data_IF_028488265061
#
_entry.id   IF_028488265061
#
_cell.length_a   1.000
_cell.length_b   1.000
_cell.length_c   1.000
_cell.angle_alpha   90.00
_cell.angle_beta   90.00
_cell.angle_gamma   90.00
#
_symmetry.space_group_name_H-M   'P 1'
#
loop_
_entity.id
_entity.type
_entity.pdbx_description
1 polymer ?
#
# COMPACT_ATOMS: atom_id res chain seq x y z
N UNK A 1 6.99 -6.55 -13.42
CA UNK A 1 6.89 -6.17 -12.49
C UNK A 1 5.74 -6.68 -11.46
N UNK A 2 6.35 -6.73 -9.61
CA UNK A 2 4.78 -7.14 -9.32
C UNK A 2 5.04 -6.18 -7.89
N UNK A 3 3.83 -5.34 -8.29
CA UNK A 3 3.90 -4.38 -7.09
C UNK A 3 2.29 -5.61 -6.07
N UNK A 4 2.83 -5.06 -4.68
CA UNK A 4 2.48 -5.48 -3.18
C UNK A 4 1.91 -4.75 -2.12
N UNK A 5 0.68 -4.39 -1.80
CA UNK A 5 0.64 -3.93 -0.75
C UNK A 5 0.68 -4.73 0.45
N UNK A 6 1.23 -4.32 1.36
CA UNK A 6 1.15 -5.13 2.73
C UNK A 6 0.95 -4.27 3.88
N UNK A 7 -0.27 -4.92 4.75
CA UNK A 7 -0.38 -4.09 6.07
C UNK A 7 0.09 -4.95 7.13
N UNK A 8 -0.26 -4.45 8.40
CA UNK A 8 0.24 -4.87 9.67
C UNK A 8 -0.92 -3.83 10.82
N UNK A 9 -1.70 -4.55 11.42
CA UNK A 9 -2.54 -4.13 12.51
C UNK A 9 -1.94 -3.93 13.81
N UNK A 10 -1.11 -2.78 14.34
CA UNK A 10 -1.11 -2.70 15.81
C UNK A 10 -1.25 -2.14 17.01
N UNK A 11 -2.31 -2.15 17.53
CA UNK A 11 -3.28 -1.90 18.45
C UNK A 11 -4.17 -0.78 17.35
N UNK A 12 -4.29 0.44 17.70
CA UNK A 12 -4.98 1.53 17.15
C UNK A 12 -4.77 2.04 15.85
N UNK A 13 -3.47 1.28 14.81
CA UNK A 13 -2.86 1.40 13.94
C UNK A 13 -2.88 0.47 12.66
N UNK A 14 -3.38 0.90 11.80
CA UNK A 14 -3.14 -0.12 10.48
C UNK A 14 -1.73 0.54 9.64
N UNK A 15 -0.56 -0.15 9.95
CA UNK A 15 0.85 0.30 8.63
C UNK A 15 0.29 -0.21 7.98
N UNK A 16 0.60 0.05 6.52
CA UNK A 16 -0.15 0.12 5.09
C UNK A 16 1.85 0.25 4.48
N UNK A 17 2.69 -0.90 3.67
CA UNK A 17 3.21 -0.58 2.95
C UNK A 17 3.52 -0.99 1.28
N UNK A 18 3.59 -0.07 0.51
CA UNK A 18 3.92 -0.70 -0.72
C UNK A 18 5.24 -0.94 -1.08
N UNK A 19 5.02 -2.04 -1.64
CA UNK A 19 6.52 -3.41 -2.30
C UNK A 19 6.33 -3.47 -3.35
N UNK A 20 7.66 -3.56 -4.23
CA UNK A 20 7.80 -4.15 -5.27
C UNK A 20 8.51 -4.52 -5.71
N UNK A 21 8.89 -5.62 -6.49
CA UNK A 21 9.88 -6.33 -7.26
C UNK A 21 9.99 -6.12 -8.50
N UNK A 22 11.12 -6.16 -9.17
CA UNK A 22 11.59 -5.60 -10.30
C UNK A 22 11.83 -7.32 -11.05
N UNK A 23 10.87 -8.15 -11.79
CA UNK A 23 11.25 -9.18 -12.01
C UNK A 23 12.02 -9.41 -13.99
N UNK A 24 13.06 -8.42 -13.92
CA UNK A 24 13.52 -8.06 -15.24
C UNK A 24 14.89 -7.76 -15.15
N UNK A 25 15.22 -8.42 -15.78
CA UNK A 25 16.97 -8.31 -15.90
C UNK A 25 17.62 -7.23 -15.82
N UNK A 26 16.72 -6.08 -15.75
CA UNK A 26 17.17 -4.66 -15.86
C UNK A 26 17.05 -3.92 -15.10
N UNK A 27 17.67 -2.90 -14.50
CA UNK A 27 17.54 -1.60 -13.96
C UNK A 27 16.46 -0.90 -14.38
N UNK A 28 15.76 -0.60 -13.78
CA UNK A 28 14.23 0.24 -13.96
C UNK A 28 14.14 1.75 -12.72
N UNK A 29 14.03 2.70 -13.68
CA UNK A 29 13.52 3.70 -12.42
C UNK A 29 12.28 3.72 -12.54
N UNK A 30 11.19 3.80 -11.55
CA UNK A 30 9.79 3.62 -11.53
C UNK A 30 9.14 4.87 -11.04
N UNK A 31 8.21 5.11 -10.95
CA UNK A 31 7.31 5.98 -10.77
C UNK A 31 6.22 5.53 -9.99
N UNK A 32 5.90 5.83 -8.54
CA UNK A 32 4.98 5.42 -7.73
C UNK A 32 3.66 6.08 -7.90
N UNK A 33 2.23 5.97 -7.18
CA UNK A 33 1.64 6.02 -6.47
C UNK A 33 0.52 5.32 -5.67
N UNK A 34 0.68 5.77 -4.31
CA UNK A 34 0.05 4.57 -3.49
C UNK A 34 -1.10 5.83 -3.07
N UNK A 35 -2.28 5.65 -3.11
CA UNK A 35 -3.53 6.54 -2.70
C UNK A 35 -4.57 5.48 -1.50
N UNK A 36 -5.03 6.16 -0.52
CA UNK A 36 -5.75 5.25 0.58
C UNK A 36 -6.65 6.31 1.00
N UNK A 37 -7.43 5.80 0.88
CA UNK A 37 -9.27 6.32 1.30
C UNK A 37 -9.67 5.65 2.46
N UNK A 38 -9.70 6.13 3.59
CA UNK A 38 -9.94 5.43 4.88
C UNK A 38 -11.52 6.02 4.93
N UNK A 39 -12.22 4.86 5.43
CA UNK A 39 -14.04 5.52 6.25
C UNK A 39 -13.77 5.55 7.92
N UNK A 40 -14.29 6.01 8.40
CA UNK A 40 -14.24 5.58 9.90
C UNK A 40 -15.87 5.23 10.18
N UNK A 41 -16.03 4.68 11.39
CA UNK A 41 -17.55 4.23 12.13
C UNK A 41 -18.67 5.45 11.71
N UNK A 42 -17.99 6.31 11.79
CA UNK A 42 -19.18 7.63 11.74
C UNK A 42 -19.71 8.59 10.29
N UNK A 43 -18.64 7.40 9.27
CA UNK A 43 -18.72 7.66 7.46
C UNK A 43 -17.84 8.93 7.32
N UNK A 44 -16.95 8.95 8.38
CA UNK A 44 -15.90 10.63 7.86
C UNK A 44 -14.80 9.92 7.14
N UNK A 45 -14.22 10.50 5.67
CA UNK A 45 -13.74 10.08 5.08
C UNK A 45 -12.17 10.62 5.09
N UNK A 46 -11.01 10.21 5.07
CA UNK A 46 -9.80 10.11 5.08
C UNK A 46 -9.04 10.09 3.98
N UNK A 47 -8.78 10.73 2.98
CA UNK A 47 -7.87 10.14 2.17
C UNK A 47 -6.21 10.80 2.15
N UNK A 48 -5.33 10.00 1.85
CA UNK A 48 -4.13 10.20 1.27
C UNK A 48 -3.50 10.04 0.26
N UNK A 49 -2.78 10.41 -0.48
CA UNK A 49 -1.49 9.69 -1.70
C UNK A 49 -0.04 10.48 -1.12
N UNK A 50 0.38 9.29 -1.69
CA UNK A 50 2.07 9.60 -1.36
C UNK A 50 2.25 9.18 -3.00
N UNK A 51 3.32 9.41 -3.25
CA UNK A 51 4.14 9.19 -4.12
C UNK A 51 5.79 9.44 -4.98
N UNK A 52 6.16 8.58 -5.57
CA UNK A 52 7.95 9.33 -5.75
C UNK A 52 8.53 8.47 -6.95
N UNK A 53 9.78 8.89 -7.14
CA UNK A 53 10.57 8.08 -7.82
C UNK A 53 11.57 7.07 -7.13
N UNK A 54 11.48 5.72 -7.79
CA UNK A 54 12.63 4.59 -7.29
C UNK A 54 13.32 4.26 -8.44
N UNK A 55 14.39 4.00 -7.91
CA UNK A 55 15.21 2.74 -9.09
C UNK A 55 15.54 1.54 -7.95
N UNK A 56 14.98 0.80 -8.94
CA UNK A 56 15.10 -1.05 -8.54
C UNK A 56 16.52 -1.65 -9.72
N UNK A 57 17.17 -2.36 -8.80
CA UNK A 57 17.99 -2.74 -9.80
C UNK A 57 17.46 -4.29 -10.24
N UNK A 58 17.80 -5.07 -10.81
CA UNK A 58 17.67 -6.38 -11.82
C UNK A 58 17.05 -7.18 -10.60
N UNK A 59 16.08 -8.02 -10.62
CA UNK A 59 15.60 -9.10 -9.68
C UNK A 59 15.31 -8.57 -8.12
N UNK A 60 15.50 -7.15 -8.30
CA UNK A 60 15.93 -6.70 -6.59
C UNK A 60 13.99 -6.94 -6.22
N UNK A 61 13.52 -6.77 -4.56
CA UNK A 61 12.49 -6.14 -4.17
C UNK A 61 12.47 -4.66 -3.24
N UNK A 62 12.13 -3.82 -2.88
CA UNK A 62 11.94 -2.76 -2.25
C UNK A 62 10.94 -2.07 -1.82
N UNK A 63 10.98 -1.72 -0.63
CA UNK A 63 9.78 -0.79 -0.20
C UNK A 63 9.70 0.68 -1.03
N UNK A 64 8.56 0.90 -1.48
CA UNK A 64 8.69 2.26 -2.34
C UNK A 64 8.23 3.36 -1.45
N UNK A 65 7.11 3.21 -0.34
CA UNK A 65 6.55 3.72 0.37
C UNK A 65 5.70 3.41 1.52
N UNK A 66 5.82 3.18 3.14
CA UNK A 66 4.90 3.23 4.22
C UNK A 66 4.33 4.13 4.90
N UNK A 67 3.32 4.17 5.05
CA UNK A 67 2.31 4.88 5.91
C UNK A 67 1.97 4.67 6.90
N UNK A 68 1.34 4.95 7.95
CA UNK A 68 0.70 4.83 8.77
C UNK A 68 -0.91 5.64 9.54
N UNK A 69 -1.99 4.87 9.43
CA UNK A 69 -3.47 5.34 9.55
C UNK A 69 -3.75 4.59 10.81
N UNK A 70 -4.77 5.61 11.70
CA UNK A 70 -5.33 5.26 12.61
C UNK A 70 -6.15 4.12 12.59
N UNK A 71 -6.87 2.95 13.06
CA UNK A 71 -7.56 1.97 12.35
C UNK A 71 -8.36 1.25 13.76
N UNK A 72 -9.58 1.54 13.93
CA UNK A 72 -10.51 1.43 14.87
C UNK A 72 -11.28 0.45 14.62
N UNK A 73 -12.67 -0.54 15.33
CA UNK A 73 -13.73 -0.96 14.87
C UNK A 73 -14.66 -0.16 14.04
N UNK A 74 -15.30 -0.79 12.81
CA UNK A 74 -16.26 -0.14 12.26
C UNK A 74 -15.32 0.33 11.08
N UNK A 75 -13.95 0.62 11.32
CA UNK A 75 -12.99 1.48 9.66
C UNK A 75 -13.46 0.48 8.80
N UNK A 76 -12.68 0.65 7.82
CA UNK A 76 -12.45 0.12 6.30
C UNK A 76 -12.00 1.32 5.70
N UNK A 77 -11.01 0.50 4.60
CA UNK A 77 -9.73 1.25 3.94
C UNK A 77 -9.63 0.73 2.71
N UNK A 78 -9.56 1.52 1.56
CA UNK A 78 -9.25 1.14 0.18
C UNK A 78 -7.45 1.71 0.00
N UNK A 79 -6.48 0.86 -0.72
CA UNK A 79 -5.52 1.11 -0.44
C UNK A 79 -5.30 0.86 -1.78
N UNK A 80 -4.87 1.82 -2.98
CA UNK A 80 -4.54 1.58 -4.81
C UNK A 80 -3.03 2.10 -4.50
N UNK A 81 -2.11 0.53 -4.99
CA UNK A 81 -0.90 1.09 -5.54
C UNK A 81 -0.44 1.09 -7.12
N UNK A 82 -0.05 1.81 -7.59
CA UNK A 82 0.13 1.98 -9.23
C UNK A 82 1.27 2.62 -9.29
N UNK A 83 1.88 1.36 -10.23
CA UNK A 83 3.14 1.68 -10.70
C UNK A 83 3.69 1.95 -12.16
N UNK A 84 4.60 2.85 -12.58
CA UNK A 84 5.02 3.35 -13.45
C UNK A 84 6.35 3.03 -14.22
N UNK A 85 6.76 2.87 -15.19
CA UNK A 85 7.92 3.33 -15.79
C UNK A 85 7.69 4.26 -16.61
N UNK A 86 8.42 5.40 -17.02
CA UNK A 86 8.44 6.27 -17.45
C UNK A 86 6.78 6.87 -17.24
N UNK A 87 6.23 6.59 -18.87
CA UNK A 87 4.40 6.77 -18.80
C UNK A 87 3.90 5.93 -18.94
N UNK A 88 4.64 4.58 -18.77
CA UNK A 88 3.59 3.03 -18.83
C UNK A 88 3.07 2.77 -17.76
N UNK A 89 2.16 2.37 -17.42
CA UNK A 89 1.79 1.64 -16.37
C UNK A 89 1.91 0.52 -16.34
N UNK A 90 2.12 -0.37 -15.26
CA UNK A 90 3.23 -1.41 -15.73
C UNK A 90 2.11 -2.32 -14.61
N UNK A 91 1.68 -2.08 -13.10
CA UNK A 91 0.86 -2.51 -12.07
C UNK A 91 -0.11 -1.57 -11.75
N UNK A 92 -1.16 -2.22 -11.21
CA UNK A 92 -2.34 -1.58 -10.20
C UNK A 92 -2.66 -2.35 -9.62
N UNK A 93 -2.23 -2.48 -8.16
CA UNK A 93 -2.57 -3.07 -6.92
C UNK A 93 -3.70 -2.93 -6.08
N UNK A 94 -4.76 -3.23 -5.60
CA UNK A 94 -5.76 -2.47 -4.69
C UNK A 94 -6.14 -3.33 -3.76
N UNK A 95 -5.83 -3.00 -2.58
CA UNK A 95 -6.29 -3.94 -1.13
C UNK A 95 -7.36 -2.63 -0.68
N UNK A 96 -8.37 -3.79 -0.43
CA UNK A 96 -9.59 -3.53 0.42
C UNK A 96 -9.70 -3.97 1.84
N UNK A 97 -9.66 -3.19 2.64
CA UNK A 97 -10.12 -3.91 4.33
C UNK A 97 -11.05 -3.48 5.47
N UNK A 98 -11.57 -4.48 5.92
CA UNK A 98 -12.64 -3.63 6.96
C UNK A 98 -12.22 -4.56 7.98
N UNK A 99 -12.40 -3.46 9.28
CA UNK A 99 -12.17 -3.88 10.10
C UNK A 99 -12.67 -5.03 10.90
N UNK A 100 -13.63 -5.21 10.65
CA UNK A 100 -15.06 -6.37 10.77
C UNK A 100 -14.34 -7.88 9.97
N UNK A 101 -13.15 -7.87 8.98
CA UNK A 101 -12.70 -9.02 8.17
C UNK A 101 -11.49 -9.39 8.66
N UNK A 102 -10.66 -8.63 9.76
CA UNK A 102 -8.94 -8.91 9.95
C UNK A 102 -9.50 -8.82 11.65
N UNK A 103 -9.43 -10.18 11.51
CA UNK A 103 -9.70 -11.19 12.80
C UNK A 103 -8.25 -10.40 13.36
N UNK A 104 -8.08 -9.70 14.84
CA UNK A 104 -7.20 -9.36 15.39
C UNK A 104 -5.82 -10.69 16.09
N UNK A 105 -4.89 -11.01 15.17
CA UNK A 105 -4.23 -11.96 15.96
C UNK A 105 -3.36 -10.98 17.25
N UNK A 106 -4.45 -10.92 18.29
CA UNK A 106 -3.74 -10.76 19.49
C UNK A 106 -2.97 -12.32 20.19
N UNK A 107 -2.01 -12.33 19.84
CA UNK A 107 -1.38 -13.08 20.90
C UNK A 107 -0.96 -12.68 22.26
N UNK A 108 -1.18 -14.20 22.93
CA UNK A 108 -1.54 -13.84 24.03
C UNK A 108 -0.38 -14.08 25.07
#
# INVERSE_FOLDING_TARGET
>A
MDGQILYEVKGDKLKIEAHCENQTDKRLSLTYKLSIEQHDSNNNTVSNSQGGKKELEAMESKTLSSTSVSWRKGSSLRATLKIYHKKKLLDTVILDLSSDSIEEKSEK
#
